data_IF_158009750468
#
_entry.id   IF_158009750468
#
_cell.length_a   1.000
_cell.length_b   1.000
_cell.length_c   1.000
_cell.angle_alpha   90.00
_cell.angle_beta   90.00
_cell.angle_gamma   90.00
#
_symmetry.space_group_name_H-M   'P 1'
#
loop_
_entity.id
_entity.type
_entity.pdbx_description
1 polymer ?
#
# COMPACT_ATOMS: atom_id res chain seq x y z
N UNK A 1 32.38 31.23 3.47
CA UNK A 1 31.40 31.02 4.44
C UNK A 1 30.13 31.82 4.05
N UNK A 2 29.46 30.66 3.79
CA UNK A 2 27.83 30.18 4.80
C UNK A 2 27.15 29.31 3.74
N UNK A 3 27.35 28.28 5.20
CA UNK A 3 26.89 26.89 4.74
C UNK A 3 24.83 26.84 4.32
N UNK A 4 24.52 26.58 3.53
CA UNK A 4 23.43 25.88 3.83
C UNK A 4 22.97 25.39 2.29
N UNK A 5 23.48 24.30 2.18
CA UNK A 5 23.09 23.46 1.21
C UNK A 5 22.01 22.56 2.14
N UNK A 6 20.68 22.65 1.56
CA UNK A 6 19.63 22.13 1.99
C UNK A 6 20.17 20.79 1.95
N UNK A 7 20.48 20.43 3.83
CA UNK A 7 20.68 19.10 3.50
C UNK A 7 19.31 18.14 2.69
N UNK A 8 19.48 17.81 1.38
CA UNK A 8 18.85 16.41 1.00
C UNK A 8 19.02 15.09 2.19
N UNK A 9 17.30 15.43 2.53
CA UNK A 9 17.38 14.56 3.77
C UNK A 9 17.77 12.99 2.53
N UNK A 10 18.29 12.55 2.91
CA UNK A 10 18.42 11.14 2.18
C UNK A 10 17.65 9.98 3.09
N UNK A 11 16.54 9.52 2.82
CA UNK A 11 15.81 8.46 3.34
C UNK A 11 16.54 7.45 3.01
N UNK A 12 16.70 6.51 3.82
CA UNK A 12 17.49 5.69 3.63
C UNK A 12 16.93 4.58 2.81
N UNK A 13 17.29 4.32 1.72
CA UNK A 13 16.57 3.78 0.55
C UNK A 13 16.60 2.49 0.62
N UNK A 14 15.50 2.15 2.21
CA UNK A 14 15.72 0.62 2.66
C UNK A 14 14.58 -0.15 1.59
N UNK A 15 14.74 -1.17 0.98
CA UNK A 15 13.88 -1.93 0.51
C UNK A 15 12.76 -2.27 1.34
N UNK A 16 11.42 -1.76 1.07
CA UNK A 16 10.33 -2.21 1.24
C UNK A 16 9.77 -3.94 1.78
N UNK A 17 10.90 -4.60 0.95
CA UNK A 17 10.69 -6.05 1.09
C UNK A 17 11.39 -6.33 2.46
N UNK A 18 12.40 -5.67 2.74
CA UNK A 18 13.25 -5.68 3.80
C UNK A 18 12.47 -5.00 5.32
N UNK A 19 12.08 -3.74 5.04
CA UNK A 19 11.24 -3.00 5.86
C UNK A 19 10.25 -3.96 6.35
N UNK A 20 9.56 -4.68 5.75
CA UNK A 20 8.27 -5.68 5.71
C UNK A 20 8.68 -6.50 6.47
N UNK A 21 9.71 -7.28 6.18
CA UNK A 21 10.46 -8.25 6.98
C UNK A 21 11.17 -8.34 8.45
N UNK A 22 11.64 -7.37 8.27
CA UNK A 22 12.06 -6.72 9.47
C UNK A 22 11.16 -6.22 10.76
N UNK A 23 10.02 -6.24 10.13
CA UNK A 23 8.80 -5.71 11.21
C UNK A 23 8.07 -7.25 11.70
N UNK A 24 8.45 -7.94 10.83
CA UNK A 24 8.07 -9.25 12.07
C UNK A 24 9.48 -10.39 12.16
N UNK A 25 9.97 -9.55 12.44
CA UNK A 25 11.38 -10.06 12.84
C UNK A 25 12.46 -11.26 12.49
N UNK A 26 12.05 -10.50 11.16
CA UNK A 26 12.65 -12.14 10.04
C UNK A 26 11.98 -12.81 9.75
N UNK A 27 10.46 -12.75 9.95
CA UNK A 27 9.96 -13.92 9.71
C UNK A 27 8.91 -13.63 8.32
N UNK A 28 9.40 -13.90 6.65
CA UNK A 28 8.94 -13.78 5.97
C UNK A 28 7.67 -14.48 5.93
N UNK A 29 7.05 -15.86 6.35
CA UNK A 29 5.81 -16.08 6.16
C UNK A 29 4.81 -15.46 7.07
N UNK A 30 5.03 -14.89 8.18
CA UNK A 30 4.35 -13.91 8.97
C UNK A 30 4.26 -12.28 8.04
N UNK A 31 5.06 -12.29 7.64
CA UNK A 31 4.91 -10.81 6.79
C UNK A 31 3.93 -10.70 5.01
N UNK A 32 4.83 -12.15 4.62
CA UNK A 32 3.52 -12.60 3.66
C UNK A 32 2.01 -12.42 3.66
N UNK A 33 1.99 -13.52 5.09
CA UNK A 33 0.57 -13.54 5.60
C UNK A 33 -0.66 -12.38 5.63
N UNK A 34 0.58 -11.52 6.30
CA UNK A 34 -0.02 -10.22 7.02
C UNK A 34 -0.22 -9.40 5.74
N UNK A 35 -0.07 -9.27 4.82
CA UNK A 35 0.23 -8.91 3.66
C UNK A 35 -0.78 -9.07 2.32
N UNK A 36 -0.89 -10.58 2.78
CA UNK A 36 -2.04 -11.23 1.59
C UNK A 36 -3.57 -10.75 2.26
N UNK A 37 -3.56 -11.03 3.82
CA UNK A 37 -4.57 -10.34 4.82
C UNK A 37 -5.11 -8.61 4.05
N UNK A 38 -4.13 -8.50 4.11
CA UNK A 38 -4.47 -6.42 4.27
C UNK A 38 -4.62 -6.57 2.42
N UNK A 39 -4.29 -6.81 1.99
CA UNK A 39 -5.10 -7.24 0.75
C UNK A 39 -6.30 -7.32 0.42
N UNK A 40 -6.61 -8.63 0.90
CA UNK A 40 -7.88 -8.68 1.08
C UNK A 40 -9.05 -8.05 1.57
N UNK A 41 -8.67 -7.42 3.21
CA UNK A 41 -9.54 -6.17 3.39
C UNK A 41 -9.30 -4.74 2.56
N UNK A 42 -8.15 -4.69 1.81
CA UNK A 42 -8.76 -3.45 1.07
C UNK A 42 -9.51 -3.87 0.16
N UNK A 43 -9.43 -4.82 -0.46
CA UNK A 43 -10.55 -5.20 -1.38
C UNK A 43 -11.97 -5.47 -1.35
N UNK A 44 -12.34 -5.69 0.25
CA UNK A 44 -13.54 -5.77 0.82
C UNK A 44 -13.58 -4.36 0.66
N UNK A 45 -12.71 -3.64 1.66
CA UNK A 45 -13.39 -2.03 1.75
C UNK A 45 -13.83 -1.28 0.23
N UNK A 46 -13.00 -1.56 -1.07
CA UNK A 46 -13.13 -1.03 -2.43
C UNK A 46 -14.47 -1.73 -2.75
N UNK A 47 -14.84 -2.83 -2.36
CA UNK A 47 -16.28 -3.11 -2.46
C UNK A 47 -16.98 -2.34 -2.20
N UNK A 48 -17.24 -2.72 -0.43
CA UNK A 48 -18.13 -2.03 -0.28
C UNK A 48 -18.27 -0.22 -0.38
N UNK A 49 -17.31 -0.09 -0.30
CA UNK A 49 -17.49 1.45 -1.20
C UNK A 49 -17.49 1.48 -2.48
N UNK A 50 -17.55 0.83 -3.43
CA UNK A 50 -18.18 0.70 -4.90
C UNK A 50 -19.47 0.71 -4.66
N UNK A 51 -20.09 -0.53 -4.26
CA UNK A 51 -21.54 -0.51 -3.77
C UNK A 51 -21.96 0.27 -2.89
N UNK A 52 -21.66 1.62 -2.50
CA UNK A 52 -22.60 2.58 -2.00
C UNK A 52 -22.53 3.46 -2.57
N UNK A 53 -21.53 3.86 -3.57
CA UNK A 53 -21.59 4.85 -4.57
C UNK A 53 -22.06 4.70 -5.81
N UNK A 54 -23.03 5.98 -5.81
CA UNK A 54 -23.58 6.45 -6.90
C UNK A 54 -23.18 6.41 -8.41
N UNK A 55 -23.80 5.81 -9.34
CA UNK A 55 -23.33 5.62 -11.08
C UNK A 55 -22.83 6.89 -11.31
N UNK A 56 -23.52 8.03 -10.80
CA UNK A 56 -23.29 9.51 -11.11
C UNK A 56 -21.69 10.03 -10.65
N UNK A 57 -21.86 9.17 -9.44
CA UNK A 57 -20.41 10.32 -8.42
C UNK A 57 -19.03 9.78 -8.90
N UNK A 58 -18.49 7.94 -9.63
CA UNK A 58 -18.03 7.84 -10.18
C UNK A 58 -17.09 8.39 -11.52
N UNK A 59 -18.29 8.85 -12.23
CA UNK A 59 -18.39 9.12 -13.76
C UNK A 59 -18.41 7.98 -14.52
N UNK A 60 -19.22 6.84 -14.44
CA UNK A 60 -19.08 5.83 -14.77
C UNK A 60 -18.12 4.92 -14.64
N UNK A 61 -16.94 5.02 -14.18
CA UNK A 61 -15.77 4.39 -13.37
C UNK A 61 -16.25 3.12 -12.48
N UNK A 62 -15.63 2.10 -12.80
CA UNK A 62 -16.11 0.72 -12.01
C UNK A 62 -15.04 0.02 -11.74
N UNK A 63 -14.37 -0.14 -10.08
CA UNK A 63 -13.77 -0.78 -9.66
C UNK A 63 -14.25 -2.61 -10.75
N UNK A 64 -13.09 -2.92 -11.65
CA UNK A 64 -13.08 -3.93 -11.86
C UNK A 64 -11.70 -5.02 -10.92
N UNK A 65 -11.93 -6.47 -10.61
CA UNK A 65 -10.95 -7.32 -10.28
C UNK A 65 -10.47 -7.74 -11.17
N UNK A 66 -10.18 -7.89 -12.25
CA UNK A 66 -9.37 -8.24 -13.54
C UNK A 66 -7.83 -8.64 -12.84
N UNK A 67 -7.84 -10.26 -13.14
CA UNK A 67 -6.69 -10.60 -12.53
C UNK A 67 -6.00 -11.27 -13.83
N UNK A 68 -5.30 -10.75 -14.53
CA UNK A 68 -4.94 -11.61 -15.57
C UNK A 68 -3.28 -11.23 -15.20
#
# INVERSE_FOLDING_TARGET
>A
MSSEAAARVQEPEIDPIDAIIAAHNGDARAAVTDLVHRIQHLRHQLSLSSAMMSKGMTRGWQPSLDQT
#
